data_IF_354067081339
#
_entry.id   IF_354067081339
#
_cell.length_a   1.000
_cell.length_b   1.000
_cell.length_c   1.000
_cell.angle_alpha   90.00
_cell.angle_beta   90.00
_cell.angle_gamma   90.00
#
_symmetry.space_group_name_H-M   'P 1'
#
loop_
_entity.id
_entity.type
_entity.pdbx_description
1 polymer ?
#
# COMPACT_ATOMS: atom_id res chain seq x y z
N UNK A 1 -12.43 -5.32 -14.89
CA UNK A 1 -11.81 -6.12 -13.92
C UNK A 1 -12.01 -6.45 -12.74
N UNK A 2 -12.62 -7.94 -12.11
CA UNK A 2 -13.06 -8.15 -11.24
C UNK A 2 -12.14 -7.59 -9.74
N UNK A 3 -12.61 -6.87 -8.88
CA UNK A 3 -11.89 -6.38 -7.42
C UNK A 3 -11.87 -7.81 -6.52
N UNK A 4 -10.39 -8.06 -6.21
CA UNK A 4 -10.35 -8.73 -4.82
C UNK A 4 -10.64 -8.98 -3.55
N UNK A 5 -11.27 -9.35 -2.81
CA UNK A 5 -11.38 -9.29 -1.60
C UNK A 5 -10.60 -8.84 -1.12
N UNK A 6 -10.46 -7.90 0.19
CA UNK A 6 -9.49 -7.36 1.22
C UNK A 6 -9.46 -7.77 1.95
N UNK A 7 -10.81 -8.99 2.80
CA UNK A 7 -10.76 -9.40 4.04
C UNK A 7 -11.12 -10.90 3.63
N UNK A 8 -11.69 -11.18 2.73
CA UNK A 8 -12.24 -12.86 2.18
C UNK A 8 -11.08 -13.10 1.29
N UNK A 9 -11.30 -14.25 0.96
CA UNK A 9 -11.07 -15.26 0.21
C UNK A 9 -11.86 -14.90 -1.12
N UNK A 10 -10.97 -14.81 -2.46
CA UNK A 10 -11.68 -14.75 -3.56
C UNK A 10 -11.81 -13.50 -4.15
N UNK A 11 -13.16 -13.21 -4.50
CA UNK A 11 -13.32 -11.87 -5.55
C UNK A 11 -14.59 -11.36 -4.50
N UNK A 12 -14.76 -9.71 -4.17
CA UNK A 12 -15.71 -8.93 -3.65
C UNK A 12 -16.91 -9.19 -4.56
N UNK A 13 -16.90 -9.41 -5.33
CA UNK A 13 -18.77 -10.28 -6.04
C UNK A 13 -19.11 -11.23 -5.31
N UNK A 14 -17.80 -12.30 -5.07
CA UNK A 14 -18.20 -13.58 -4.12
C UNK A 14 -18.49 -13.28 -2.68
N UNK A 15 -18.42 -12.08 -2.47
CA UNK A 15 -18.90 -12.26 -0.85
C UNK A 15 -19.81 -12.21 -0.65
N UNK A 16 -20.05 -13.24 0.50
CA UNK A 16 -21.31 -13.73 1.14
C UNK A 16 -22.24 -12.42 1.59
N UNK A 17 -23.51 -12.64 1.25
CA UNK A 17 -24.81 -10.92 1.39
C UNK A 17 -24.96 -11.21 2.68
N UNK A 18 -25.75 -10.31 3.54
CA UNK A 18 -26.22 -10.38 4.97
C UNK A 18 -27.11 -11.23 5.28
N UNK A 19 -28.00 -11.69 4.12
CA UNK A 19 -29.26 -13.11 4.52
C UNK A 19 -28.30 -14.21 3.72
N UNK A 20 -27.33 -14.33 2.96
CA UNK A 20 -26.57 -15.74 3.20
C UNK A 20 -25.82 -15.81 4.60
N UNK A 21 -25.39 -14.89 5.40
CA UNK A 21 -24.78 -15.20 6.23
C UNK A 21 -25.89 -15.76 8.04
N UNK A 22 -26.85 -14.84 7.75
CA UNK A 22 -27.74 -15.12 7.92
C UNK A 22 -27.94 -16.59 8.71
N UNK A 23 -28.57 -17.11 7.24
CA UNK A 23 -28.82 -18.94 7.29
C UNK A 23 -27.70 -19.41 7.39
N UNK A 24 -26.28 -19.10 7.01
CA UNK A 24 -25.42 -20.10 7.51
C UNK A 24 -24.81 -20.35 9.07
N UNK A 25 -25.16 -18.47 10.03
CA UNK A 25 -25.08 -18.71 10.86
C UNK A 25 -26.02 -19.45 11.80
N UNK A 26 -27.11 -19.18 11.24
CA UNK A 26 -28.84 -20.33 11.84
C UNK A 26 -27.99 -21.92 11.90
N UNK A 27 -27.44 -22.21 10.92
CA UNK A 27 -26.70 -23.75 10.46
C UNK A 27 -26.18 -23.97 11.66
N UNK A 28 -24.92 -23.53 11.12
CA UNK A 28 -23.68 -23.49 12.13
C UNK A 28 -24.29 -23.48 14.09
N UNK A 29 -24.92 -22.15 14.25
CA UNK A 29 -25.47 -22.29 15.73
C UNK A 29 -26.46 -23.74 16.17
N UNK A 30 -26.93 -24.41 14.96
CA UNK A 30 -27.85 -25.82 15.23
C UNK A 30 -27.36 -26.45 15.29
N UNK A 31 -25.72 -26.59 14.69
CA UNK A 31 -24.61 -28.10 14.76
C UNK A 31 -24.11 -27.65 15.57
N UNK A 32 -23.18 -27.03 16.51
CA UNK A 32 -22.64 -26.64 17.16
C UNK A 32 -22.92 -25.83 18.36
N UNK A 33 -24.47 -25.95 18.71
CA UNK A 33 -25.08 -25.64 20.11
C UNK A 33 -24.35 -24.35 20.53
N UNK A 34 -24.41 -23.60 19.98
CA UNK A 34 -23.58 -22.15 20.34
C UNK A 34 -24.99 -20.93 19.59
N UNK A 35 -24.92 -19.82 20.56
CA UNK A 35 -25.32 -18.65 19.91
C UNK A 35 -24.22 -18.11 19.05
N UNK A 36 -24.79 -17.23 17.96
CA UNK A 36 -24.08 -17.03 16.76
C UNK A 36 -24.87 -15.77 16.27
N UNK A 37 -24.12 -14.74 16.57
CA UNK A 37 -24.42 -13.27 15.80
C UNK A 37 -23.85 -12.92 14.54
N UNK A 38 -24.49 -12.82 13.32
CA UNK A 38 -23.55 -12.60 12.18
C UNK A 38 -23.18 -11.55 12.27
N UNK A 39 -21.81 -10.77 12.20
CA UNK A 39 -21.48 -9.63 11.96
C UNK A 39 -21.24 -9.25 10.36
N UNK A 40 -21.78 -7.93 10.48
CA UNK A 40 -21.64 -7.19 8.92
C UNK A 40 -20.11 -7.18 8.32
N UNK A 41 -19.80 -7.24 7.32
CA UNK A 41 -18.58 -7.56 6.80
C UNK A 41 -18.57 -6.32 6.56
N UNK A 42 -16.90 -5.85 6.71
CA UNK A 42 -16.11 -4.42 6.26
C UNK A 42 -16.57 -4.24 5.12
N UNK A 43 -16.72 -3.34 4.32
CA UNK A 43 -17.11 -2.48 3.36
C UNK A 43 -15.35 -1.83 2.70
N UNK A 44 -15.07 -1.44 1.68
CA UNK A 44 -13.87 -1.20 1.16
C UNK A 44 -13.85 0.68 1.30
N UNK A 45 -15.16 0.97 1.52
CA UNK A 45 -15.24 2.26 2.08
C UNK A 45 -14.70 2.65 3.76
N UNK A 46 -14.64 1.69 4.57
CA UNK A 46 -14.60 1.76 5.70
C UNK A 46 -12.93 1.47 6.11
N UNK A 47 -12.25 0.74 5.18
CA UNK A 47 -10.83 1.65 5.14
C UNK A 47 -10.57 2.26 5.13
N UNK A 48 -10.06 2.88 6.22
CA UNK A 48 -9.26 4.18 6.95
C UNK A 48 -8.05 4.15 6.55
N UNK A 49 -7.03 3.98 6.17
CA UNK A 49 -5.52 3.34 6.22
C UNK A 49 -4.40 5.14 6.27
N UNK A 50 -3.85 4.49 7.06
CA UNK A 50 -2.72 6.13 7.34
C UNK A 50 -2.23 6.36 6.24
N UNK A 51 -1.67 7.15 5.57
CA UNK A 51 -1.33 8.08 4.46
C UNK A 51 0.19 7.55 4.31
N UNK A 52 0.54 7.09 2.71
CA UNK A 52 1.42 6.34 2.81
C UNK A 52 2.66 7.23 2.77
N UNK A 53 4.17 6.58 3.41
CA UNK A 53 5.14 7.66 3.88
C UNK A 53 6.03 7.54 2.93
N UNK A 54 6.07 6.85 1.36
CA UNK A 54 6.83 6.73 0.29
C UNK A 54 6.16 7.57 -0.67
N UNK A 55 6.75 8.46 -1.18
CA UNK A 55 5.58 9.27 -2.18
C UNK A 55 6.90 8.71 -3.65
N UNK A 56 6.33 8.15 -4.71
CA UNK A 56 6.91 7.69 -5.80
C UNK A 56 7.42 8.68 -6.75
N UNK A 57 9.11 8.56 -7.27
CA UNK A 57 9.30 9.58 -8.40
C UNK A 57 8.09 9.69 -9.43
N UNK A 58 7.80 10.85 -10.31
CA UNK A 58 6.59 10.75 -11.42
C UNK A 58 6.74 9.66 -12.49
N UNK A 59 7.86 9.26 -13.05
CA UNK A 59 7.69 7.93 -13.83
C UNK A 59 7.47 6.75 -12.95
N UNK A 60 6.98 6.46 -12.02
CA UNK A 60 6.81 5.13 -11.07
C UNK A 60 5.30 5.80 -10.79
N UNK A 61 4.56 6.70 -10.71
CA UNK A 61 3.55 7.02 -10.14
C UNK A 61 2.33 6.25 -11.13
N UNK A 62 3.00 5.96 -12.15
CA UNK A 62 1.89 4.94 -13.16
C UNK A 62 1.98 3.41 -12.58
N UNK A 63 2.49 2.75 -11.73
CA UNK A 63 3.11 1.51 -11.49
C UNK A 63 2.67 1.50 -9.98
N UNK A 64 2.44 2.45 -9.41
CA UNK A 64 2.50 2.30 -8.07
C UNK A 64 1.27 2.54 -7.85
N UNK A 65 0.20 1.84 -6.63
CA UNK A 65 -1.19 2.24 -6.33
C UNK A 65 -0.88 2.64 -4.64
N UNK A 66 -2.07 3.68 -4.76
CA UNK A 66 -1.98 4.34 -3.13
C UNK A 66 -3.49 4.39 -3.17
N UNK A 67 -4.38 3.33 -3.64
CA UNK A 67 -5.52 3.46 -2.95
C UNK A 67 -5.61 2.12 -1.57
N UNK A 68 -6.53 2.71 -0.69
CA UNK A 68 -6.73 2.25 0.83
C UNK A 68 -7.05 0.88 0.05
N UNK A 69 -7.88 0.30 -0.72
CA UNK A 69 -8.32 -1.53 -0.65
C UNK A 69 -6.75 -2.08 -1.32
N UNK A 70 -6.45 -1.09 -2.36
CA UNK A 70 -4.94 -1.73 -2.96
C UNK A 70 -3.97 -2.01 -1.79
N UNK A 71 -3.61 -1.04 -0.89
CA UNK A 71 -3.14 -1.38 0.59
C UNK A 71 -3.51 -2.32 1.11
N UNK A 72 -4.75 -2.29 1.46
CA UNK A 72 -4.92 -3.23 2.33
C UNK A 72 -5.04 -4.93 1.80
N UNK A 73 -5.30 -4.72 0.81
CA UNK A 73 -5.00 -6.46 -0.26
C UNK A 73 -3.69 -6.92 0.06
N UNK A 74 -2.92 -5.76 0.26
CA UNK A 74 -1.18 -6.46 0.25
C UNK A 74 -0.67 -6.02 1.23
N UNK A 75 -1.15 -5.71 2.28
CA UNK A 75 -0.53 -5.46 3.48
C UNK A 75 -0.53 -7.07 4.38
N UNK A 76 -1.45 -7.40 4.06
CA UNK A 76 -1.83 -9.19 4.64
C UNK A 76 -1.71 -10.67 3.86
N UNK A 77 -1.19 -11.33 4.45
CA UNK A 77 -1.10 -12.66 3.67
C UNK A 77 -2.65 -13.21 3.73
N UNK A 78 -2.74 -14.95 3.42
CA UNK A 78 -3.95 -15.44 3.00
C UNK A 78 -4.16 -16.47 4.38
N UNK A 79 -3.36 -15.86 5.35
CA UNK A 79 -3.37 -17.17 6.73
C UNK A 79 -4.86 -16.86 6.95
N UNK A 80 -5.84 -17.31 8.06
CA UNK A 80 -6.64 -17.33 8.67
C UNK A 80 -6.37 -16.05 10.07
N UNK A 81 -5.39 -15.81 10.24
CA UNK A 81 -4.95 -14.56 11.65
C UNK A 81 -5.37 -13.58 10.82
N UNK A 82 -5.00 -13.12 9.78
CA UNK A 82 -4.50 -12.30 8.87
C UNK A 82 -6.15 -11.52 8.34
N UNK A 83 -6.74 -12.65 7.65
CA UNK A 83 -7.89 -12.42 7.68
C UNK A 83 -8.75 -11.87 8.57
N UNK A 84 -9.22 -12.23 9.66
CA UNK A 84 -9.26 -11.35 11.58
C UNK A 84 -9.38 -10.54 10.83
N UNK A 85 -8.00 -10.14 10.93
CA UNK A 85 -7.27 -8.82 11.74
C UNK A 85 -7.85 -7.87 9.94
N UNK A 86 -7.41 -8.26 9.19
CA UNK A 86 -8.51 -7.28 7.97
C UNK A 86 -9.66 -7.18 7.66
N UNK A 87 -10.49 -8.20 8.76
CA UNK A 87 -11.78 -8.23 8.88
C UNK A 87 -12.29 -6.78 9.86
N UNK A 88 -11.26 -6.82 10.93
CA UNK A 88 -11.38 -5.91 11.75
C UNK A 88 -11.02 -4.51 11.33
N UNK A 89 -10.51 -4.32 10.62
CA UNK A 89 -10.03 -3.32 10.37
C UNK A 89 -8.54 -2.90 10.73
N UNK A 90 -7.76 -3.62 11.12
CA UNK A 90 -6.59 -3.43 11.86
C UNK A 90 -5.40 -3.45 10.99
N UNK A 91 -5.18 -2.63 10.46
CA UNK A 91 -3.70 -2.54 9.76
C UNK A 91 -3.18 -1.14 10.63
N UNK A 92 -1.88 -1.57 11.22
CA UNK A 92 -1.10 -0.93 12.69
C UNK A 92 -0.22 -0.52 11.14
N UNK A 93 0.53 -1.33 10.51
CA UNK A 93 1.63 -1.06 9.31
C UNK A 93 1.19 -1.19 8.15
N UNK A 94 0.06 -0.57 6.91
CA UNK A 94 0.00 -0.75 6.07
C UNK A 94 1.46 -0.07 4.92
N UNK A 95 1.32 -1.60 4.35
CA UNK A 95 2.42 -1.32 3.04
C UNK A 95 1.90 -1.02 1.56
N UNK A 96 3.06 -0.12 1.23
CA UNK A 96 2.09 0.39 0.29
C UNK A 96 2.36 -0.72 -0.97
N UNK A 97 1.61 -1.12 -2.29
CA UNK A 97 1.77 -1.75 -2.96
C UNK A 97 2.70 -1.42 -3.93
N UNK A 98 4.46 -2.34 -3.89
CA UNK A 98 5.27 -1.91 -4.80
C UNK A 98 4.65 -2.57 -6.25
N UNK A 99 5.08 -2.31 -7.02
CA UNK A 99 4.88 -3.16 -8.62
C UNK A 99 5.18 -4.33 -8.30
N UNK A 100 4.34 -4.52 -9.60
CA UNK A 100 4.82 -6.27 -9.84
C UNK A 100 5.81 -6.31 -10.18
N UNK A 101 6.36 -7.99 -10.01
CA UNK A 101 7.68 -8.39 -10.00
C UNK A 101 8.55 -7.77 -10.91
N UNK A 102 8.39 -7.47 -12.37
CA UNK A 102 9.35 -7.07 -13.51
C UNK A 102 9.52 -4.89 -13.33
N UNK A 103 8.73 -4.67 -12.95
CA UNK A 103 8.18 -3.42 -12.24
C UNK A 103 8.89 -2.86 -11.37
N UNK A 104 9.38 -4.17 -10.26
CA UNK A 104 9.93 -3.99 -9.14
C UNK A 104 11.53 -3.85 -9.35
N UNK A 105 12.06 -4.51 -10.00
CA UNK A 105 13.38 -4.39 -11.03
C UNK A 105 13.54 -3.19 -11.35
N UNK A 106 12.63 -2.37 -11.85
CA UNK A 106 12.66 -1.25 -12.57
C UNK A 106 12.94 -0.37 -11.10
N UNK A 107 11.66 -0.16 -10.44
CA UNK A 107 11.93 0.14 -9.07
C UNK A 107 13.40 0.24 -8.16
N UNK A 108 13.87 -0.95 -7.98
CA UNK A 108 15.01 -1.24 -7.60
C UNK A 108 16.56 -0.49 -8.19
N UNK A 109 16.56 -0.20 -9.36
CA UNK A 109 17.41 -0.07 -9.99
C UNK A 109 17.33 1.88 -10.01
N UNK A 110 16.09 2.53 -9.96
CA UNK A 110 15.02 3.87 -9.89
C UNK A 110 15.60 4.54 -8.95
N UNK A 111 15.64 3.80 -7.57
CA UNK A 111 16.02 3.69 -6.62
C UNK A 111 17.12 3.86 -6.10
N UNK A 112 17.62 2.90 -6.54
CA UNK A 112 19.60 3.01 -6.09
C UNK A 112 20.26 3.56 -6.86
N UNK A 113 19.58 3.91 -8.04
CA UNK A 113 20.22 5.30 -8.61
C UNK A 113 19.71 6.89 -8.26
N UNK A 114 18.83 7.06 -7.50
CA UNK A 114 18.81 8.01 -6.81
C UNK A 114 19.84 7.93 -5.06
N UNK A 115 19.73 7.05 -4.86
CA UNK A 115 20.25 6.87 -3.05
C UNK A 115 21.70 7.09 -4.08
N UNK A 116 22.41 6.79 -4.91
CA UNK A 116 23.68 7.06 -5.75
C UNK A 116 23.81 8.26 -5.93
N UNK A 117 22.87 9.01 -6.21
CA UNK A 117 22.85 10.53 -6.61
C UNK A 117 22.92 10.85 -5.35
N UNK A 118 21.48 11.42 -4.56
CA UNK A 118 21.91 11.60 -3.20
C UNK A 118 23.00 11.84 -2.51
N UNK A 119 23.91 10.32 -2.25
CA UNK A 119 24.85 10.30 -1.49
C UNK A 119 26.18 11.30 -2.37
N UNK A 120 26.21 10.92 -3.67
CA UNK A 120 26.93 11.56 -4.77
C UNK A 120 27.37 12.80 -4.65
N UNK A 121 25.86 13.72 -4.17
CA UNK A 121 25.44 15.23 -4.27
C UNK A 121 25.93 15.37 -2.57
N UNK A 122 25.54 14.28 -1.55
CA UNK A 122 25.91 14.81 -0.36
C UNK A 122 27.52 14.65 -0.30
N UNK A 123 28.24 13.89 -0.98
CA UNK A 123 29.47 13.62 -1.34
C UNK A 123 29.90 15.26 -1.67
N UNK A 124 29.46 15.11 -2.85
CA UNK A 124 30.41 17.11 -3.34
C UNK A 124 29.71 17.82 -2.91
N UNK A 125 28.90 18.25 -1.99
CA UNK A 125 28.43 19.22 -0.89
C UNK A 125 29.33 19.05 0.32
N UNK A 126 30.02 17.93 0.82
CA UNK A 126 30.95 18.08 1.72
C UNK A 126 32.10 18.60 1.69
N UNK A 127 32.46 17.99 0.09
CA UNK A 127 33.85 18.29 -0.13
C UNK A 127 34.22 19.66 -1.03
N UNK A 128 33.06 20.34 -1.17
CA UNK A 128 33.27 21.87 -2.14
C UNK A 128 34.35 22.51 -1.11
N UNK A 129 35.65 23.24 -1.45
CA UNK A 129 36.11 23.72 -0.84
C UNK A 129 34.81 25.42 -0.40
N UNK A 130 34.86 26.31 0.50
CA UNK A 130 33.87 27.07 0.82
C UNK A 130 33.94 28.46 0.23
N UNK A 131 35.09 28.34 -1.07
CA UNK A 131 35.43 30.01 -1.15
C UNK A 131 34.72 30.61 -3.10
N UNK A 132 34.51 28.85 -3.68
CA UNK A 132 33.89 29.19 -4.69
C UNK A 132 32.23 29.53 -5.25
N UNK A 133 31.68 30.39 -4.08
CA UNK A 133 30.47 30.37 -3.76
C UNK A 133 30.25 32.11 -4.50
N UNK A 134 30.60 32.70 -5.40
CA UNK A 134 31.22 33.76 -5.85
C UNK A 134 30.81 34.55 -7.52
N UNK A 135 31.29 33.53 -7.96
CA UNK A 135 31.81 33.51 -9.14
C UNK A 135 31.09 33.74 -10.51
N UNK A 136 29.50 32.70 -10.11
CA UNK A 136 28.83 32.25 -11.29
C UNK A 136 27.42 33.13 -11.25
N UNK A 137 27.30 34.30 -10.34
CA UNK A 137 26.21 35.04 -10.41
C UNK A 137 26.44 36.62 -11.25
N UNK A 138 27.14 36.09 -12.05
CA UNK A 138 27.50 37.66 -13.00
C UNK A 138 27.50 37.52 -13.86
N UNK A 139 27.45 36.01 -14.82
CA UNK A 139 27.90 36.00 -15.87
C UNK A 139 26.57 36.04 -17.14
N UNK A 140 25.32 36.10 -16.22
CA UNK A 140 23.46 35.70 -16.69
C UNK A 140 22.85 36.75 -17.47
N UNK A 141 23.91 38.16 -17.43
CA UNK A 141 23.03 39.77 -17.68
C UNK A 141 24.31 40.17 -18.26
N UNK A 142 24.29 39.80 -20.07
CA UNK A 142 24.51 40.25 -20.76
C UNK A 142 24.87 39.73 -22.40
N UNK A 143 23.93 38.74 -23.00
CA UNK A 143 23.88 39.05 -24.09
C UNK A 143 22.25 38.41 -24.46
#
# INVERSE_FOLDING_TARGET
>A
MAKRSFWAWGMEADEPTSEQMKIAAKELASRYKVDLTPVSPPKGSDLSLRKPRIIPPSSLAAICAFDDHDRAVHTYGRSFRDRIRAFDLDFPNPQMRLPDHEANRKWKLCWNGALLLATRLFRLAVEAPPWQGLSLLKARRKS
#
